data_IF_961599138410
#
_entry.id   IF_961599138410
#
_cell.length_a   1.000
_cell.length_b   1.000
_cell.length_c   1.000
_cell.angle_alpha   90.00
_cell.angle_beta   90.00
_cell.angle_gamma   90.00
#
_symmetry.space_group_name_H-M   'P 1'
#
loop_
_entity.id
_entity.type
_entity.pdbx_description
1 polymer ?
#
# COMPACT_ATOMS: atom_id res chain seq x y z
N UNK A 1 -23.85 -24.04 20.18
CA UNK A 1 -22.94 -24.98 18.75
C UNK A 1 -22.82 -23.87 18.06
N UNK A 2 -22.49 -22.86 17.95
CA UNK A 2 -22.41 -21.75 16.87
C UNK A 2 -22.15 -22.38 15.34
N UNK A 3 -23.45 -21.62 14.33
CA UNK A 3 -23.32 -21.76 13.19
C UNK A 3 -22.12 -21.20 12.45
N UNK A 4 -21.53 -21.70 11.43
CA UNK A 4 -20.93 -21.58 10.59
C UNK A 4 -21.22 -21.19 9.17
N UNK A 5 -20.94 -19.54 8.84
CA UNK A 5 -21.42 -18.89 7.13
C UNK A 5 -19.77 -18.66 6.88
N UNK A 6 -19.37 -19.42 5.96
CA UNK A 6 -18.01 -19.48 4.53
C UNK A 6 -18.72 -18.49 3.62
N UNK A 7 -17.34 -17.28 3.69
CA UNK A 7 -17.72 -16.77 2.26
C UNK A 7 -17.24 -17.08 0.92
N UNK A 8 -18.19 -17.08 0.21
CA UNK A 8 -18.65 -17.55 -1.17
C UNK A 8 -17.98 -16.20 -2.00
N UNK A 9 -17.23 -16.06 -2.80
CA UNK A 9 -17.20 -14.99 -3.77
C UNK A 9 -18.52 -14.64 -4.97
N UNK A 10 -19.15 -15.49 -4.83
CA UNK A 10 -20.20 -15.22 -6.01
C UNK A 10 -21.25 -15.00 -4.96
N UNK A 11 -21.34 -14.33 -3.81
CA UNK A 11 -21.91 -13.81 -2.91
C UNK A 11 -22.14 -12.61 -2.77
N UNK A 12 -20.33 -12.26 -2.88
CA UNK A 12 -20.45 -10.69 -3.32
C UNK A 12 -20.72 -10.23 -4.30
N UNK A 13 -20.46 -8.47 -4.39
CA UNK A 13 -20.26 -7.67 -5.31
C UNK A 13 -20.52 -6.62 -4.70
N UNK A 14 -19.92 -5.66 -6.20
CA UNK A 14 -19.38 -4.14 -5.57
C UNK A 14 -20.50 -3.27 -5.01
N UNK A 15 -19.60 -2.63 -3.82
CA UNK A 15 -21.08 -1.68 -3.07
C UNK A 15 -21.19 -0.18 -3.99
N UNK A 16 -22.20 -0.15 -4.67
CA UNK A 16 -22.83 0.97 -5.60
C UNK A 16 -22.70 2.49 -4.79
N UNK A 17 -22.51 2.22 -3.49
CA UNK A 17 -22.60 3.49 -2.72
C UNK A 17 -20.78 3.75 -2.68
N UNK A 18 -19.88 3.36 -3.16
CA UNK A 18 -18.53 3.78 -3.08
C UNK A 18 -18.07 4.35 -5.05
N UNK A 19 -17.75 5.57 -4.45
CA UNK A 19 -17.58 6.42 -6.34
C UNK A 19 -16.56 5.24 -6.66
N UNK A 20 -15.20 5.39 -6.06
CA UNK A 20 -14.24 4.43 -6.69
C UNK A 20 -13.75 2.99 -6.18
N UNK A 21 -14.76 2.19 -6.66
CA UNK A 21 -14.11 0.29 -6.64
C UNK A 21 -13.76 -0.21 -7.36
N UNK A 22 -12.56 -0.48 -7.30
CA UNK A 22 -11.96 -1.16 -7.53
C UNK A 22 -11.38 -2.77 -7.09
N UNK A 23 -12.30 -3.60 -8.30
CA UNK A 23 -12.43 -4.88 -8.04
C UNK A 23 -12.08 -5.78 -9.34
N UNK A 24 -11.83 -6.79 -8.78
CA UNK A 24 -11.95 -7.59 -10.09
C UNK A 24 -12.62 -9.45 -9.15
N UNK A 25 -12.80 -10.31 -10.26
CA UNK A 25 -13.41 -11.87 -10.24
C UNK A 25 -12.57 -12.24 -10.92
N UNK A 26 -11.80 -13.27 -10.78
CA UNK A 26 -11.05 -14.12 -11.92
C UNK A 26 -11.17 -15.58 -10.95
N UNK A 27 -10.76 -16.75 -12.04
CA UNK A 27 -10.78 -17.87 -11.60
C UNK A 27 -9.14 -18.01 -11.86
N UNK A 28 -9.03 -18.97 -10.46
CA UNK A 28 -7.47 -19.42 -10.55
C UNK A 28 -7.00 -20.85 -9.89
N UNK A 29 -6.11 -21.36 -10.59
CA UNK A 29 -6.07 -23.05 -9.98
C UNK A 29 -5.04 -22.26 -8.94
N UNK A 30 -5.57 -23.33 -8.34
CA UNK A 30 -5.11 -23.57 -6.75
C UNK A 30 -4.19 -24.58 -7.02
N UNK A 31 -3.01 -25.24 -5.75
CA UNK A 31 -2.03 -25.93 -5.14
C UNK A 31 -2.20 -27.23 -5.69
N UNK A 32 -3.56 -27.17 -5.53
CA UNK A 32 -4.53 -28.78 -5.60
C UNK A 32 -4.70 -28.90 -7.29
N UNK A 33 -4.60 -27.98 -8.38
CA UNK A 33 -5.09 -28.02 -9.72
C UNK A 33 -6.52 -27.45 -9.93
N UNK A 34 -7.48 -27.27 -8.84
CA UNK A 34 -9.06 -26.92 -8.43
C UNK A 34 -9.28 -25.18 -9.19
N UNK A 35 -9.40 -24.91 -10.18
CA UNK A 35 -10.30 -24.10 -10.24
C UNK A 35 -11.26 -23.39 -9.45
N UNK A 36 -10.79 -22.14 -8.55
CA UNK A 36 -10.81 -21.95 -7.41
C UNK A 36 -11.35 -19.74 -7.92
N UNK A 37 -12.61 -19.82 -7.50
CA UNK A 37 -12.90 -18.16 -7.65
C UNK A 37 -12.46 -17.16 -6.73
N UNK A 38 -11.44 -16.55 -7.07
CA UNK A 38 -10.96 -15.13 -6.30
C UNK A 38 -11.46 -13.79 -6.43
N UNK A 39 -11.94 -13.04 -5.49
CA UNK A 39 -12.42 -11.57 -5.29
C UNK A 39 -11.06 -10.92 -4.86
N UNK A 40 -10.73 -10.47 -5.49
CA UNK A 40 -9.59 -8.76 -5.40
C UNK A 40 -10.17 -7.64 -5.16
N UNK A 41 -10.29 -6.71 -4.59
CA UNK A 41 -9.99 -5.21 -3.70
C UNK A 41 -9.09 -4.39 -3.56
N UNK A 42 -9.52 -3.16 -3.55
CA UNK A 42 -8.22 -2.36 -3.30
C UNK A 42 -7.09 -2.63 -4.46
N UNK A 43 -6.35 -1.09 -4.42
CA UNK A 43 -5.09 -1.24 -5.28
C UNK A 43 -4.27 -0.67 -4.00
N UNK A 44 -2.77 0.06 -4.76
CA UNK A 44 -2.14 0.82 -4.05
C UNK A 44 -2.37 1.91 -4.04
N UNK A 45 -2.98 2.56 -4.58
CA UNK A 45 -3.89 4.06 -4.83
C UNK A 45 -4.38 4.34 -3.31
N UNK A 46 -5.35 5.29 -2.75
CA UNK A 46 -6.39 5.07 -1.90
C UNK A 46 -7.18 5.82 -2.48
N UNK A 47 -7.88 4.73 -3.42
CA UNK A 47 -9.12 4.49 -3.55
C UNK A 47 -9.69 3.34 -2.83
N UNK A 48 -10.43 4.00 -2.08
CA UNK A 48 -11.19 3.43 -0.90
C UNK A 48 -12.64 2.13 -1.42
N UNK A 49 -12.05 1.02 -2.01
CA UNK A 49 -13.23 0.16 -2.26
C UNK A 49 -13.42 -1.04 -1.06
N UNK A 50 -14.98 -1.69 -1.70
CA UNK A 50 -15.79 -1.64 -0.65
C UNK A 50 -16.42 -2.85 -1.34
N UNK A 51 -16.75 -4.53 -1.13
CA UNK A 51 -17.53 -5.28 -1.62
C UNK A 51 -18.72 -5.87 -0.41
N UNK A 52 -20.17 -6.39 -0.93
CA UNK A 52 -20.88 -6.40 0.12
C UNK A 52 -21.69 -7.89 -0.31
N UNK A 53 -22.40 -7.89 0.99
CA UNK A 53 -23.22 -9.52 1.04
C UNK A 53 -24.39 -9.15 1.65
N UNK A 54 -25.79 -9.08 1.50
CA UNK A 54 -26.66 -9.08 2.64
C UNK A 54 -27.18 -10.44 2.77
N UNK A 55 -27.29 -10.82 3.72
CA UNK A 55 -27.77 -12.78 4.04
C UNK A 55 -28.73 -11.91 5.29
N UNK A 56 -30.00 -13.34 5.27
CA UNK A 56 -30.57 -13.28 6.40
C UNK A 56 -30.45 -14.66 7.08
N UNK A 57 -30.45 -14.09 8.50
CA UNK A 57 -29.91 -15.25 9.76
C UNK A 57 -31.04 -15.12 10.55
N UNK A 58 -31.12 -16.72 11.17
CA UNK A 58 -32.04 -16.87 12.70
C UNK A 58 -31.33 -16.20 14.03
N UNK A 59 -32.65 -15.25 14.35
CA UNK A 59 -32.44 -14.84 15.47
C UNK A 59 -31.73 -15.66 16.45
N UNK A 60 -31.10 -15.14 17.66
CA UNK A 60 -31.24 -15.49 18.72
C UNK A 60 -29.88 -16.81 18.86
N UNK A 61 -28.84 -16.62 17.60
CA UNK A 61 -28.28 -17.71 17.02
C UNK A 61 -26.81 -17.48 17.04
N UNK A 62 -26.12 -17.54 17.75
CA UNK A 62 -24.44 -17.41 17.63
C UNK A 62 -23.76 -18.38 15.99
N UNK A 63 -23.00 -17.07 15.32
CA UNK A 63 -22.64 -17.15 14.22
C UNK A 63 -20.88 -17.10 14.38
N UNK A 64 -20.40 -18.03 13.37
CA UNK A 64 -18.91 -17.89 12.94
C UNK A 64 -18.89 -17.33 11.47
N UNK A 65 -18.68 -16.11 10.83
CA UNK A 65 -17.96 -15.97 9.72
C UNK A 65 -16.71 -16.26 8.95
N UNK A 66 -16.62 -16.76 8.55
CA UNK A 66 -15.04 -17.34 7.97
C UNK A 66 -14.66 -16.80 6.17
N UNK A 67 -13.79 -16.39 6.28
CA UNK A 67 -13.00 -16.08 5.33
C UNK A 67 -11.38 -16.34 4.96
N UNK A 68 -10.73 -16.36 3.87
CA UNK A 68 -9.45 -16.81 3.63
C UNK A 68 -8.61 -15.24 2.73
N UNK A 69 -7.95 -14.24 3.55
CA UNK A 69 -7.55 -13.24 2.56
C UNK A 69 -5.87 -13.52 2.54
N UNK A 70 -5.65 -13.01 1.12
CA UNK A 70 -4.13 -13.44 0.76
C UNK A 70 -4.10 -11.37 0.59
N UNK A 71 -2.29 -11.08 1.11
CA UNK A 71 -2.34 -9.55 0.84
C UNK A 71 -3.17 -8.99 1.75
N UNK A 72 -3.68 -7.62 1.45
CA UNK A 72 -4.48 -6.52 2.77
C UNK A 72 -3.49 -5.77 3.62
N UNK A 73 -2.06 -5.77 2.55
CA UNK A 73 -0.83 -5.23 3.78
C UNK A 73 -0.47 -4.34 2.96
N UNK A 74 0.30 -2.85 3.23
CA UNK A 74 1.42 -2.51 2.65
C UNK A 74 2.42 -1.93 3.24
N UNK A 75 3.64 -1.99 3.21
CA UNK A 75 5.10 -1.94 3.10
C UNK A 75 5.43 -0.78 4.34
N UNK A 76 4.39 0.45 4.05
CA UNK A 76 4.26 1.23 4.98
C UNK A 76 3.15 1.41 6.26
N UNK A 77 2.49 0.21 6.14
CA UNK A 77 1.95 0.38 7.38
C UNK A 77 0.48 1.24 7.47
N UNK A 78 0.30 1.65 6.39
CA UNK A 78 -0.92 3.11 6.43
C UNK A 78 -2.22 2.76 5.78
N UNK A 79 -2.10 1.60 5.25
CA UNK A 79 -3.42 0.98 5.07
C UNK A 79 -4.59 0.80 5.27
N UNK A 80 -6.05 0.90 4.97
CA UNK A 80 -7.04 0.28 5.66
C UNK A 80 -7.39 -1.46 4.82
N UNK A 81 -7.45 -1.86 5.90
CA UNK A 81 -7.81 -3.08 5.43
C UNK A 81 -8.51 -3.58 7.03
N UNK A 82 -10.49 -3.74 6.40
CA UNK A 82 -11.24 -4.50 7.12
C UNK A 82 -12.43 -4.94 7.09
N UNK A 83 -13.43 -5.69 7.93
CA UNK A 83 -14.21 -6.83 7.80
C UNK A 83 -15.19 -6.13 8.68
N UNK A 84 -16.88 -5.48 8.14
CA UNK A 84 -17.46 -5.25 8.76
C UNK A 84 -18.67 -6.16 8.82
N UNK A 85 -19.27 -6.39 10.02
CA UNK A 85 -20.90 -6.94 10.32
C UNK A 85 -21.59 -5.67 10.23
N UNK A 86 -22.79 -5.58 9.76
CA UNK A 86 -23.67 -4.25 10.32
C UNK A 86 -25.14 -5.02 10.01
N UNK A 87 -25.73 -5.59 11.23
CA UNK A 87 -27.29 -5.43 11.52
C UNK A 87 -28.08 -4.18 10.94
N UNK A 88 -29.33 -4.67 10.85
CA UNK A 88 -30.04 -3.63 9.45
C UNK A 88 -31.68 -4.81 10.61
N UNK A 89 -31.85 -4.11 11.46
CA UNK A 89 -32.73 -4.24 12.22
C UNK A 89 -34.52 -3.74 11.92
N UNK A 90 -34.61 -3.18 10.85
CA UNK A 90 -35.25 -2.62 9.95
C UNK A 90 -35.33 -2.86 8.28
N UNK A 91 -34.34 -4.17 8.39
CA UNK A 91 -34.44 -4.58 6.94
C UNK A 91 -33.65 -4.29 5.90
N UNK A 92 -32.99 -2.91 6.23
CA UNK A 92 -32.39 -1.74 5.06
C UNK A 92 -31.28 -1.49 6.15
N UNK A 93 -29.84 -1.07 4.58
CA UNK A 93 -29.12 -0.59 5.39
C UNK A 93 -29.39 1.22 5.58
N UNK A 94 -29.51 1.67 6.58
CA UNK A 94 -29.61 3.16 7.04
C UNK A 94 -28.25 4.02 7.97
N UNK A 95 -28.48 4.78 7.81
CA UNK A 95 -27.14 5.45 8.74
C UNK A 95 -26.70 5.20 9.85
N UNK A 96 -28.26 4.88 11.01
CA UNK A 96 -27.62 4.28 11.88
C UNK A 96 -27.68 2.90 12.45
N UNK A 97 -27.86 2.50 11.58
CA UNK A 97 -27.86 0.58 11.15
C UNK A 97 -26.32 0.93 10.80
N UNK A 98 -25.61 1.42 10.19
CA UNK A 98 -24.21 1.57 9.51
C UNK A 98 -23.27 1.91 11.06
N UNK A 99 -23.98 2.91 11.68
CA UNK A 99 -23.04 3.82 12.85
C UNK A 99 -23.25 1.90 14.04
N UNK A 100 -23.92 1.13 13.85
CA UNK A 100 -24.35 -0.01 14.69
C UNK A 100 -23.07 -0.66 14.51
N UNK A 101 -22.79 -0.90 13.56
CA UNK A 101 -21.65 -1.77 12.93
C UNK A 101 -20.18 -2.40 13.75
N UNK A 102 -20.12 -3.92 13.86
CA UNK A 102 -19.10 -4.36 13.89
C UNK A 102 -17.99 -4.19 13.40
N UNK A 103 -17.06 -3.47 13.45
CA UNK A 103 -15.61 -3.74 12.47
C UNK A 103 -14.80 -4.32 12.98
N UNK A 104 -13.97 -5.08 12.32
CA UNK A 104 -12.29 -5.84 12.51
C UNK A 104 -11.99 -5.48 11.42
N UNK A 105 -10.61 -4.57 12.20
CA UNK A 105 -9.45 -3.97 11.84
C UNK A 105 -8.19 -5.32 11.13
N UNK A 106 -8.18 -6.06 10.37
CA UNK A 106 -7.81 -6.62 9.44
C UNK A 106 -6.05 -6.35 9.16
N UNK A 107 -5.35 -4.88 9.02
CA UNK A 107 -4.33 -4.34 8.87
C UNK A 107 -3.33 -4.30 9.91
N UNK A 108 -2.13 -5.56 9.27
CA UNK A 108 -1.20 -5.73 10.40
C UNK A 108 -1.40 -6.76 11.08
N UNK A 109 -2.80 -7.65 10.84
CA UNK A 109 -3.13 -8.54 11.95
C UNK A 109 -3.32 -8.21 13.35
N UNK A 110 -3.95 -6.75 13.53
CA UNK A 110 -4.61 -6.04 14.76
C UNK A 110 -5.54 -6.95 15.34
N UNK A 111 -6.94 -7.38 14.01
CA UNK A 111 -7.45 -8.95 14.68
C UNK A 111 -6.63 -9.93 13.94
N UNK A 112 -6.86 -10.60 15.10
CA UNK A 112 -5.85 -12.10 14.99
C UNK A 112 -6.40 -12.93 14.16
N UNK A 113 -5.57 -13.47 13.14
CA UNK A 113 -6.17 -14.56 12.06
C UNK A 113 -6.13 -16.00 13.05
N UNK A 114 -7.21 -16.85 12.70
CA UNK A 114 -6.75 -18.23 13.28
C UNK A 114 -6.28 -19.06 12.93
N UNK A 115 -5.35 -18.49 11.65
CA UNK A 115 -4.12 -19.61 10.63
C UNK A 115 -3.14 -18.06 9.79
N UNK A 116 -2.46 -18.20 9.77
CA UNK A 116 -1.03 -17.96 8.78
C UNK A 116 -0.21 -18.32 8.32
N UNK A 117 -0.37 -18.73 7.12
CA UNK A 117 0.43 -19.27 5.64
C UNK A 117 1.12 -18.54 5.30
N UNK A 118 2.59 -19.32 4.89
CA UNK A 118 3.42 -18.07 3.32
C UNK A 118 2.90 -18.98 2.27
N UNK A 119 2.35 -18.32 1.20
CA UNK A 119 2.07 -18.23 -0.32
C UNK A 119 2.78 -17.79 -1.19
N UNK A 120 3.11 -18.35 -2.35
CA UNK A 120 3.37 -17.57 -3.54
C UNK A 120 3.05 -16.46 -3.98
N UNK A 121 1.62 -16.30 -3.12
CA UNK A 121 1.04 -14.89 -3.45
C UNK A 121 1.23 -13.90 -2.51
N UNK A 122 2.09 -14.44 -1.50
CA UNK A 122 2.06 -13.71 -0.32
C UNK A 122 1.69 -14.37 1.00
N UNK A 123 1.29 -13.31 2.03
CA UNK A 123 0.79 -14.42 3.36
C UNK A 123 -0.82 -14.35 3.27
N UNK A 124 -1.27 -15.75 3.09
CA UNK A 124 -2.49 -16.42 3.46
C UNK A 124 -3.02 -15.90 5.12
N UNK A 125 -4.28 -15.54 5.24
CA UNK A 125 -4.72 -15.49 6.47
C UNK A 125 -6.21 -16.13 6.17
N UNK A 126 -6.51 -16.78 7.43
CA UNK A 126 -8.07 -17.38 7.49
C UNK A 126 -8.66 -16.45 8.99
N UNK A 127 -9.75 -16.16 8.74
CA UNK A 127 -10.20 -15.35 9.96
C UNK A 127 -11.43 -16.21 10.10
N UNK A 128 -11.66 -16.18 11.33
CA UNK A 128 -13.15 -16.63 12.16
C UNK A 128 -13.72 -15.44 12.63
N UNK A 129 -14.90 -14.93 12.10
CA UNK A 129 -15.22 -14.08 12.97
C UNK A 129 -16.26 -14.36 13.88
N UNK A 130 -16.58 -14.20 15.48
CA UNK A 130 -17.59 -14.70 16.12
C UNK A 130 -18.63 -13.33 16.23
N UNK A 131 -19.59 -13.66 15.88
CA UNK A 131 -21.13 -12.65 16.31
C UNK A 131 -22.31 -13.14 16.60
N UNK A 132 -23.22 -12.58 17.24
CA UNK A 132 -24.26 -12.89 17.56
C UNK A 132 -25.44 -12.49 16.91
N UNK A 133 -26.36 -12.90 16.20
CA UNK A 133 -27.61 -12.31 15.58
C UNK A 133 -28.61 -11.48 16.62
N UNK A 134 -28.64 -11.83 17.80
CA UNK A 134 -29.66 -11.05 18.61
C UNK A 134 -31.26 -11.39 18.04
N UNK A 135 -31.76 -9.85 18.13
CA UNK A 135 -32.91 -10.05 17.48
C UNK A 135 -32.85 -9.52 16.10
N UNK A 136 -31.71 -9.62 15.94
CA UNK A 136 -31.87 -9.10 14.09
C UNK A 136 -31.87 -10.48 13.11
N UNK A 137 -32.37 -10.40 11.97
CA UNK A 137 -32.78 -11.24 11.03
C UNK A 137 -31.69 -10.56 9.56
N UNK A 138 -31.57 -9.19 9.86
CA UNK A 138 -31.20 -9.02 8.13
C UNK A 138 -29.32 -8.35 8.56
N UNK A 139 -28.59 -8.84 7.93
CA UNK A 139 -27.11 -8.82 8.12
C UNK A 139 -26.47 -7.93 6.63
N UNK A 140 -25.83 -6.90 6.55
CA UNK A 140 -24.41 -7.01 5.62
C UNK A 140 -23.23 -7.40 6.35
N UNK A 141 -22.58 -7.99 5.23
CA UNK A 141 -21.34 -8.00 5.40
C UNK A 141 -20.06 -7.38 4.34
N UNK A 142 -19.26 -6.81 4.87
CA UNK A 142 -18.72 -5.55 4.11
C UNK A 142 -17.14 -6.07 4.49
N UNK A 143 -16.46 -6.24 2.96
CA UNK A 143 -14.72 -6.01 2.87
C UNK A 143 -14.43 -4.35 2.34
N UNK A 144 -13.64 -4.14 3.49
CA UNK A 144 -12.93 -2.57 2.59
C UNK A 144 -11.49 -2.57 2.49
N UNK A 145 -11.05 -2.35 1.11
CA UNK A 145 -9.59 -2.28 1.21
C UNK A 145 -9.34 -0.76 0.82
N UNK A 146 -8.25 -0.18 1.04
CA UNK A 146 -7.57 1.00 0.91
C UNK A 146 -5.89 0.72 0.94
N UNK A 147 -5.04 1.39 0.03
CA UNK A 147 -3.96 1.56 -0.29
C UNK A 147 -3.07 0.04 0.11
N UNK A 148 -3.65 -1.00 -0.42
CA UNK A 148 -3.57 -1.93 -0.34
C UNK A 148 -4.36 -2.81 -1.04
N UNK A 149 -3.98 -3.90 -2.28
CA UNK A 149 -4.70 -5.19 -2.63
C UNK A 149 -4.89 -5.99 -1.42
N UNK A 150 -6.18 -6.48 -1.95
CA UNK A 150 -6.71 -8.10 -0.70
C UNK A 150 -7.23 -8.73 -1.66
N UNK A 151 -6.67 -10.15 -1.71
CA UNK A 151 -7.43 -11.22 -2.34
C UNK A 151 -8.15 -12.08 -1.53
N UNK A 152 -9.48 -12.27 -1.97
CA UNK A 152 -10.58 -13.13 -0.75
C UNK A 152 -11.01 -14.56 -1.99
N UNK A 153 -10.39 -15.23 -0.86
CA UNK A 153 -11.01 -16.66 -1.20
C UNK A 153 -12.00 -17.19 -0.27
N UNK A 154 -12.96 -18.37 -0.68
CA UNK A 154 -14.08 -19.24 0.12
C UNK A 154 -12.60 -20.23 0.94
N UNK A 155 -13.05 -20.17 2.37
CA UNK A 155 -12.09 -21.20 3.36
C UNK A 155 -12.37 -22.21 3.57
N UNK A 156 -10.86 -23.01 2.97
CA UNK A 156 -10.94 -24.79 3.19
C UNK A 156 -10.78 -24.82 4.22
N UNK A 157 -11.02 -26.03 4.79
CA UNK A 157 -11.11 -26.87 5.89
C UNK A 157 -9.46 -26.98 6.14
N UNK A 158 -9.14 -27.24 7.85
CA UNK A 158 -7.82 -26.23 8.31
C UNK A 158 -6.42 -27.30 8.17
N UNK A 159 -7.37 -28.94 7.72
CA UNK A 159 -5.81 -29.36 6.95
C UNK A 159 -5.96 -29.30 5.19
N UNK A 160 -6.47 -28.76 4.33
CA UNK A 160 -5.99 -27.89 3.23
C UNK A 160 -4.83 -27.24 3.12
N UNK A 161 -4.57 -26.42 4.59
CA UNK A 161 -3.53 -25.28 4.87
C UNK A 161 -1.82 -26.42 5.17
N UNK A 162 -2.36 -27.49 5.77
CA UNK A 162 -1.17 -28.06 6.87
C UNK A 162 0.05 -28.48 6.26
N UNK A 163 0.19 -28.13 4.46
CA UNK A 163 1.68 -28.53 4.33
C UNK A 163 2.04 -26.75 4.21
N UNK A 164 1.68 -25.71 3.82
CA UNK A 164 2.07 -24.75 3.78
C UNK A 164 3.09 -24.10 5.46
N UNK A 165 3.38 -23.39 4.97
CA UNK A 165 4.61 -22.98 5.82
C UNK A 165 3.70 -21.59 7.08
N UNK A 166 3.91 -21.95 8.03
CA UNK A 166 3.59 -20.80 9.14
C UNK A 166 4.30 -19.79 9.06
N UNK A 167 3.47 -18.62 9.10
CA UNK A 167 4.08 -17.08 9.05
C UNK A 167 3.33 -16.40 10.23
N UNK A 168 3.72 -14.82 10.08
CA UNK A 168 2.79 -14.07 11.31
C UNK A 168 3.53 -12.37 10.23
N UNK A 169 2.88 -11.68 10.34
CA UNK A 169 2.97 -9.77 10.29
C UNK A 169 4.30 -9.33 10.38
N UNK A 170 4.66 -10.21 11.81
CA UNK A 170 6.27 -9.59 11.87
C UNK A 170 7.60 -10.10 11.49
N UNK A 171 7.49 -11.68 10.96
CA UNK A 171 8.20 -12.31 10.01
C UNK A 171 8.09 -11.58 8.64
N UNK A 172 7.46 -11.49 7.77
CA UNK A 172 6.49 -10.84 6.72
C UNK A 172 7.11 -9.43 6.61
N UNK A 173 7.30 -8.41 7.75
CA UNK A 173 7.84 -7.11 8.05
C UNK A 173 9.12 -7.30 8.02
N UNK A 174 9.81 -8.32 8.75
CA UNK A 174 11.44 -8.43 8.45
C UNK A 174 11.90 -8.68 7.30
N UNK A 175 11.21 -9.73 6.75
CA UNK A 175 11.31 -9.95 5.57
C UNK A 175 11.49 -8.80 4.08
N UNK A 176 10.20 -7.94 4.27
CA UNK A 176 10.48 -6.86 3.34
C UNK A 176 11.49 -5.96 3.61
N UNK A 177 11.72 -5.77 5.30
CA UNK A 177 12.48 -4.53 5.65
C UNK A 177 14.26 -5.32 4.99
N UNK A 178 14.54 -6.44 5.45
CA UNK A 178 15.24 -6.95 4.79
C UNK A 178 15.97 -6.64 3.28
N UNK A 179 15.07 -6.90 2.05
CA UNK A 179 14.75 -6.94 0.99
C UNK A 179 15.04 -5.30 0.77
N UNK A 180 14.47 -4.30 1.00
CA UNK A 180 14.51 -3.18 1.14
C UNK A 180 15.94 -2.26 1.50
N UNK A 181 16.63 -3.09 2.48
CA UNK A 181 18.22 -2.59 3.01
C UNK A 181 19.10 -3.27 1.95
N UNK A 182 18.95 -4.27 1.15
CA UNK A 182 19.52 -4.60 -0.03
C UNK A 182 19.44 -3.73 -1.21
N UNK A 183 18.21 -3.22 -1.37
CA UNK A 183 17.92 -2.66 -2.44
C UNK A 183 18.04 -1.16 -2.28
N UNK A 184 18.20 -0.84 -1.41
CA UNK A 184 18.67 0.79 -0.94
C UNK A 184 20.25 0.98 -0.92
N UNK A 185 20.89 -0.10 -1.63
CA UNK A 185 22.44 0.28 -1.69
C UNK A 185 22.49 0.97 -3.29
N UNK A 186 21.49 1.69 -4.10
CA UNK A 186 21.95 2.15 -4.89
C UNK A 186 23.79 2.46 -5.22
N UNK A 187 24.00 1.77 -5.88
CA UNK A 187 25.28 2.13 -6.07
C UNK A 187 25.82 3.13 -7.22
N UNK A 188 25.88 4.56 -7.03
CA UNK A 188 26.33 5.39 -7.55
C UNK A 188 26.90 5.18 -8.48
N UNK A 189 27.05 4.71 -9.87
CA UNK A 189 29.07 4.78 -10.48
C UNK A 189 28.46 5.72 -11.20
N UNK A 190 29.57 6.24 -11.48
CA UNK A 190 30.14 7.87 -12.46
C UNK A 190 31.20 7.27 -13.51
N UNK A 191 31.04 7.80 -14.55
CA UNK A 191 32.02 7.05 -15.69
C UNK A 191 32.61 8.04 -16.20
N UNK A 192 33.72 8.67 -16.23
CA UNK A 192 34.50 9.61 -16.60
C UNK A 192 35.53 9.60 -17.59
N UNK A 193 35.69 8.34 -18.17
CA UNK A 193 36.61 7.59 -19.15
C UNK A 193 36.44 8.68 -20.54
N UNK A 194 37.64 8.96 -20.12
CA UNK A 194 38.23 10.04 -21.55
C UNK A 194 37.36 11.43 -21.58
N UNK A 195 36.86 11.52 -20.39
CA UNK A 195 36.36 12.79 -20.50
C UNK A 195 36.97 14.18 -20.21
N UNK A 196 37.12 15.59 -20.20
CA UNK A 196 37.49 16.69 -19.75
C UNK A 196 36.97 17.10 -19.35
N UNK A 197 37.68 17.26 -17.96
CA UNK A 197 36.60 18.24 -16.84
C UNK A 197 37.55 19.06 -15.73
N UNK A 198 36.92 19.85 -15.17
CA UNK A 198 37.87 20.95 -14.54
C UNK A 198 37.60 20.61 -13.26
N UNK A 199 38.41 21.64 -12.48
CA UNK A 199 39.06 20.82 -11.16
C UNK A 199 37.78 21.49 -9.95
N UNK A 200 37.57 22.17 -10.06
CA UNK A 200 35.76 22.70 -9.79
C UNK A 200 35.15 21.64 -9.88
N UNK A 201 34.62 20.75 -10.72
CA UNK A 201 34.08 20.31 -11.40
C UNK A 201 33.98 18.37 -10.53
N UNK A 202 35.20 18.38 -10.28
CA UNK A 202 36.10 17.16 -9.53
C UNK A 202 35.66 18.01 -8.13
N UNK A 203 36.13 18.73 -7.80
CA UNK A 203 35.70 18.90 -6.13
C UNK A 203 34.03 19.15 -5.85
N UNK A 204 33.64 19.53 -6.91
CA UNK A 204 31.78 19.05 -6.05
C UNK A 204 31.49 17.95 -6.37
N UNK A 205 31.83 16.84 -7.08
CA UNK A 205 31.39 15.63 -7.42
C UNK A 205 31.65 14.77 -6.18
N UNK A 206 33.07 15.37 -5.49
CA UNK A 206 33.69 14.29 -4.25
C UNK A 206 32.98 15.15 -3.34
N UNK A 207 32.76 16.31 -3.23
CA UNK A 207 31.98 17.32 -2.20
C UNK A 207 30.41 16.26 -1.89
N UNK A 208 29.42 16.19 -3.07
CA UNK A 208 28.42 15.24 -3.52
C UNK A 208 28.45 14.07 -2.93
N UNK A 209 29.77 13.01 -3.01
CA UNK A 209 29.70 12.00 -2.53
C UNK A 209 30.23 11.74 -1.50
N UNK A 210 30.83 12.68 -0.91
CA UNK A 210 30.47 12.75 0.64
C UNK A 210 30.08 12.82 1.77
N UNK A 211 28.29 14.06 0.88
CA UNK A 211 27.49 14.27 1.53
C UNK A 211 26.38 13.75 1.32
N UNK A 212 26.46 12.80 0.51
CA UNK A 212 25.42 12.13 -0.09
C UNK A 212 24.97 11.04 0.84
N UNK A 213 23.73 10.58 1.42
CA UNK A 213 23.67 9.37 2.21
C UNK A 213 23.93 8.20 1.07
N UNK A 214 24.37 7.88 0.00
CA UNK A 214 24.99 6.80 -1.03
C UNK A 214 26.38 6.06 -0.28
N UNK A 215 26.41 4.97 0.81
CA UNK A 215 27.45 4.43 1.20
C UNK A 215 28.77 4.08 0.05
N UNK A 216 27.75 4.01 -1.58
CA UNK A 216 28.81 2.80 -2.37
C UNK A 216 28.37 4.12 -3.65
N UNK A 217 29.91 5.10 -3.49
CA UNK A 217 29.61 5.84 -4.66
C UNK A 217 31.27 5.86 -5.97
N UNK A 218 30.91 5.03 -6.74
CA UNK A 218 32.39 4.43 -7.70
C UNK A 218 32.29 5.72 -8.80
N UNK A 219 33.47 6.27 -8.77
CA UNK A 219 34.05 7.38 -9.52
C UNK A 219 34.87 6.88 -10.41
N UNK A 220 34.97 7.02 -11.56
CA UNK A 220 35.59 6.47 -12.51
C UNK A 220 36.39 7.71 -13.67
N UNK A 221 37.98 8.01 -13.39
CA UNK A 221 38.50 9.05 -14.02
C UNK A 221 39.48 8.56 -14.70
N UNK A 222 39.32 7.18 -15.26
CA UNK A 222 40.75 6.39 -16.53
C UNK A 222 40.57 7.10 -17.47
N UNK A 223 42.07 7.69 -18.17
CA UNK A 223 41.86 8.58 -18.87
C UNK A 223 41.38 9.76 -19.46
N UNK A 224 40.50 10.38 -18.13
CA UNK A 224 40.04 11.76 -18.15
C UNK A 224 41.16 12.93 -18.07
N UNK A 225 41.01 13.61 -18.82
CA UNK A 225 41.97 15.15 -18.70
C UNK A 225 41.10 15.93 -17.58
N UNK A 226 41.99 16.45 -16.46
CA UNK A 226 41.96 16.98 -15.32
C UNK A 226 42.10 18.74 -15.81
N UNK A 227 41.81 19.78 -16.24
CA UNK A 227 42.53 21.21 -15.81
C UNK A 227 41.91 21.92 -15.12
N UNK A 228 42.96 23.12 -14.50
CA UNK A 228 42.73 23.67 -13.82
C UNK A 228 41.35 24.97 -14.48
N UNK A 229 40.87 25.13 -13.17
CA UNK A 229 39.42 26.71 -13.78
C UNK A 229 40.37 27.81 -14.81
N UNK A 230 39.70 27.80 -15.85
CA UNK A 230 39.81 29.13 -16.42
C UNK A 230 40.24 29.86 -15.26
N UNK A 231 41.41 31.17 -15.71
CA UNK A 231 40.81 32.18 -14.52
C UNK A 231 40.15 33.31 -15.41
N UNK A 232 38.67 33.61 -14.74
CA UNK A 232 37.96 34.22 -15.26
C UNK A 232 38.66 35.64 -15.72
N UNK A 233 37.65 35.51 -17.34
CA UNK A 233 38.69 36.93 -17.75
C UNK A 233 37.57 37.92 -17.43
N UNK A 234 38.70 38.71 -16.10
CA UNK A 234 37.94 40.03 -15.46
C UNK A 234 38.43 41.05 -16.90
N UNK A 235 37.24 41.51 -17.47
CA UNK A 235 37.37 42.51 -18.17
C UNK A 235 37.01 43.64 -17.46
N UNK A 236 38.53 44.59 -16.87
CA UNK A 236 38.51 45.38 -16.63
C UNK A 236 38.30 46.40 -17.83
N UNK A 237 36.98 47.18 -17.92
CA UNK A 237 37.02 48.53 -18.66
C UNK A 237 36.67 49.37 -17.62
N UNK A 238 37.58 50.37 -17.70
CA UNK A 238 37.36 51.36 -16.93
C UNK A 238 36.83 52.40 -17.51
N UNK A 239 36.15 53.83 -17.05
CA UNK A 239 35.77 55.01 -17.02
C UNK A 239 35.50 55.38 -18.68
N UNK A 240 34.26 55.71 -18.83
CA UNK A 240 33.83 56.94 -19.25
C UNK A 240 32.60 57.17 -19.25
N UNK A 241 32.44 58.40 -18.36
CA UNK A 241 31.70 59.48 -18.23
C UNK A 241 30.42 59.52 -18.70
N UNK A 242 28.84 59.75 -18.17
CA UNK A 242 28.34 60.68 -18.46
C UNK A 242 26.61 60.25 -17.95
N UNK A 243 25.93 60.82 -16.99
CA UNK A 243 24.72 61.44 -16.80
C UNK A 243 23.40 60.28 -17.44
N UNK A 244 22.86 60.04 -16.83
CA UNK A 244 20.97 60.62 -16.01
C UNK A 244 20.52 59.70 -15.55
N UNK A 245 19.80 60.14 -14.41
CA UNK A 245 18.79 59.53 -13.78
C UNK A 245 17.81 59.04 -14.75
N UNK A 246 17.33 57.65 -13.84
CA UNK A 246 15.87 57.49 -14.18
C UNK A 246 15.43 56.75 -12.47
N UNK A 247 14.16 57.19 -11.99
CA UNK A 247 13.37 57.17 -11.16
C UNK A 247 13.05 55.73 -10.70
N UNK A 248 12.95 54.89 -9.42
CA UNK A 248 12.05 53.80 -9.05
C UNK A 248 10.94 54.36 -8.95
N UNK A 249 9.71 53.88 -9.64
CA UNK A 249 8.43 54.18 -8.90
C UNK A 249 7.71 53.28 -8.74
N UNK A 250 7.78 52.99 -7.33
CA UNK A 250 6.90 51.61 -6.94
C UNK A 250 5.88 51.97 -6.38
N UNK A 251 4.68 51.75 -7.34
CA UNK A 251 3.19 51.95 -6.95
C UNK A 251 2.78 50.80 -5.96
N UNK A 252 2.92 51.24 -4.93
CA UNK A 252 1.38 50.84 -4.30
C UNK A 252 0.24 50.51 -4.78
N UNK A 253 -0.56 49.27 -4.78
CA UNK A 253 -1.93 49.11 -4.79
C UNK A 253 -2.29 48.76 -3.90
N UNK A 254 -2.95 49.73 -2.65
CA UNK A 254 -4.15 48.92 -1.99
C UNK A 254 -5.76 48.54 -2.44
N UNK A 255 -6.40 48.05 -1.43
CA UNK A 255 -7.63 48.03 -1.82
C UNK A 255 -8.50 47.52 -2.83
N UNK A 256 -9.03 46.36 -3.00
CA UNK A 256 -10.18 45.77 -2.48
C UNK A 256 -10.51 44.34 -2.26
#
# INVERSE_FOLDING_TARGET
MSKVIDFDPRDFKADKSCENNVIAKYFVTDKDGENVIAYSIGNWNWDWTQICCDKKLEKNTDYVFRFVIVGGYCNTCNETSRFEIVPMPDGSLTDEAYEDRYTYDLAQNRYKPVLCKKTDEGMLRLFEIPFSSFDCEDFRFVFIAMHAVATLYAPKEFSAYADLEDTNFDRLREEINSKNSEDNSANVVMDFTGAHVTRSTVTDLLTMARFGKSENVCIDFTGAVIEDDKPDDIQADADDTGSDDIAVELMDVADN
#
